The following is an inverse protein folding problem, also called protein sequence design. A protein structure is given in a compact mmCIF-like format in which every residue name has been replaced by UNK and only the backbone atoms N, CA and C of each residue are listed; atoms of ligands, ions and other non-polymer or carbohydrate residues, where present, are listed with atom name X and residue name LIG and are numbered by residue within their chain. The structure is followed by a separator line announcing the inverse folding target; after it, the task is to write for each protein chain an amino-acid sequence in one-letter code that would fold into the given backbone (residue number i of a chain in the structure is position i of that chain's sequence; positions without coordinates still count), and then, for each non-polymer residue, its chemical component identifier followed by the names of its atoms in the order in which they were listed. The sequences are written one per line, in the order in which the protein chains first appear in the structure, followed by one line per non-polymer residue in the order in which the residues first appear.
data_IF_168482568188
#
_entry.id   IF_168482568188
#
_cell.length_a   1.000
_cell.length_b   1.000
_cell.length_c   1.000
_cell.angle_alpha   90.00
_cell.angle_beta   90.00
_cell.angle_gamma   90.00
#
_symmetry.space_group_name_H-M   'P 1'
#
loop_
_entity.id
_entity.type
_entity.pdbx_description
1 polymer ?
2 branched ?
3 non-polymer ?
4 water ?
#
# COMPACT_ATOMS: atom_id res chain seq x y z
N UNK A 1 2.70 -22.66 36.50
CA UNK A 1 2.33 -23.37 35.27
C UNK A 1 1.51 -22.46 34.36
N UNK A 2 1.60 -22.71 33.06
CA UNK A 2 0.89 -21.91 32.07
C UNK A 2 -0.58 -22.29 32.06
N UNK A 3 -1.45 -21.30 32.18
CA UNK A 3 -2.87 -21.53 32.21
C UNK A 3 -3.68 -20.44 31.55
N UNK A 4 -4.96 -20.35 31.93
CA UNK A 4 -5.91 -19.51 31.20
C UNK A 4 -5.45 -18.06 31.16
N UNK A 5 -5.39 -17.51 29.95
CA UNK A 5 -5.10 -16.11 29.73
C UNK A 5 -3.63 -15.73 29.78
N UNK A 6 -2.73 -16.66 30.04
CA UNK A 6 -1.33 -16.29 30.22
C UNK A 6 -0.69 -15.75 28.95
N UNK A 7 -1.26 -16.02 27.77
CA UNK A 7 -0.72 -15.50 26.52
C UNK A 7 -1.57 -14.37 25.92
N UNK A 8 -2.44 -13.74 26.70
CA UNK A 8 -3.26 -12.64 26.15
C UNK A 8 -2.37 -11.54 25.57
N UNK A 9 -1.26 -11.22 26.24
CA UNK A 9 -0.35 -10.19 25.76
C UNK A 9 0.20 -10.55 24.38
N UNK A 10 0.62 -11.79 24.18
CA UNK A 10 1.24 -12.19 22.92
C UNK A 10 0.20 -12.37 21.82
N UNK A 11 -0.97 -12.89 22.19
CA UNK A 11 -2.06 -12.97 21.23
C UNK A 11 -2.43 -11.59 20.73
N UNK A 12 -2.52 -10.63 21.64
CA UNK A 12 -2.89 -9.27 21.23
C UNK A 12 -1.86 -8.71 20.25
N UNK A 13 -0.58 -8.93 20.51
CA UNK A 13 0.45 -8.43 19.60
C UNK A 13 0.36 -9.10 18.25
N UNK A 14 0.15 -10.42 18.22
CA UNK A 14 0.10 -11.10 16.92
C UNK A 14 -1.19 -10.82 16.17
N UNK A 15 -2.31 -10.71 16.89
CA UNK A 15 -3.56 -10.35 16.21
C UNK A 15 -3.49 -8.93 15.65
N UNK A 16 -2.68 -8.06 16.24
CA UNK A 16 -2.45 -6.75 15.64
C UNK A 16 -1.81 -6.86 14.26
N UNK A 17 -1.10 -7.96 14.00
CA UNK A 17 -0.58 -8.24 12.67
C UNK A 17 -1.67 -8.85 11.78
N UNK A 18 -2.31 -9.92 12.27
CA UNK A 18 -3.28 -10.66 11.45
C UNK A 18 -4.41 -9.76 11.00
N UNK A 19 -4.82 -8.81 11.84
CA UNK A 19 -5.93 -7.92 11.48
C UNK A 19 -5.63 -7.08 10.24
N UNK A 20 -4.35 -6.89 9.90
CA UNK A 20 -3.97 -6.12 8.72
C UNK A 20 -4.16 -6.87 7.41
N UNK A 21 -4.39 -8.17 7.46
CA UNK A 21 -4.35 -9.01 6.26
C UNK A 21 -5.69 -8.99 5.54
N UNK A 22 -5.84 -9.91 4.58
CA UNK A 22 -6.99 -9.85 3.70
C UNK A 22 -6.92 -8.56 2.91
N UNK A 23 -8.08 -7.91 2.78
CA UNK A 23 -8.15 -6.59 2.16
C UNK A 23 -8.45 -5.51 3.20
N UNK A 24 -8.12 -5.76 4.46
CA UNK A 24 -8.53 -4.89 5.55
C UNK A 24 -7.66 -3.65 5.69
N UNK A 25 -6.41 -3.71 5.21
CA UNK A 25 -5.49 -2.57 5.32
C UNK A 25 -5.77 -1.58 4.21
N UNK A 26 -6.07 -0.33 4.58
CA UNK A 26 -6.48 0.70 3.65
C UNK A 26 -5.67 1.99 3.82
N UNK A 27 -5.28 2.60 2.71
CA UNK A 27 -4.50 3.82 2.77
C UNK A 27 -5.35 5.01 3.25
N UNK A 28 -4.80 5.81 4.17
CA UNK A 28 -5.51 7.02 4.61
C UNK A 28 -5.87 7.90 3.44
N UNK A 29 -4.98 8.00 2.45
CA UNK A 29 -5.02 9.09 1.49
C UNK A 29 -4.37 8.62 0.19
N UNK A 30 -5.02 8.91 -0.92
CA UNK A 30 -4.40 8.67 -2.21
C UNK A 30 -3.42 9.79 -2.50
N UNK A 31 -2.45 9.49 -3.35
CA UNK A 31 -1.52 10.53 -3.78
C UNK A 31 -2.32 11.65 -4.43
N UNK A 32 -2.11 12.91 -4.04
CA UNK A 32 -2.81 14.01 -4.71
C UNK A 32 -2.64 13.91 -6.21
N UNK A 33 -3.74 14.05 -6.94
CA UNK A 33 -3.74 14.06 -8.39
C UNK A 33 -4.11 15.44 -8.89
N UNK A 34 -3.34 15.96 -9.83
CA UNK A 34 -3.61 17.27 -10.39
C UNK A 34 -3.61 17.24 -11.92
N UNK A 35 -3.74 16.05 -12.50
CA UNK A 35 -3.76 15.94 -13.96
C UNK A 35 -4.98 16.64 -14.54
N UNK A 36 -6.12 16.57 -13.85
CA UNK A 36 -7.31 17.26 -14.32
C UNK A 36 -7.04 18.74 -14.50
N UNK A 37 -6.41 19.35 -13.50
CA UNK A 37 -6.13 20.78 -13.55
C UNK A 37 -5.11 21.11 -14.62
N UNK A 38 -4.05 20.31 -14.73
CA UNK A 38 -3.07 20.54 -15.78
C UNK A 38 -3.71 20.44 -17.16
N UNK A 39 -4.54 19.42 -17.36
CA UNK A 39 -5.23 19.26 -18.64
C UNK A 39 -6.13 20.46 -18.93
N UNK A 40 -6.83 20.96 -17.91
CA UNK A 40 -7.69 22.11 -18.13
C UNK A 40 -6.89 23.35 -18.51
N UNK A 41 -5.76 23.58 -17.84
CA UNK A 41 -4.90 24.72 -18.17
C UNK A 41 -4.40 24.61 -19.61
N UNK A 42 -3.95 23.43 -20.02
CA UNK A 42 -3.49 23.25 -21.39
C UNK A 42 -4.61 23.47 -22.39
N UNK A 43 -5.83 23.02 -22.06
CA UNK A 43 -6.96 23.24 -22.95
C UNK A 43 -7.34 24.73 -23.04
N UNK A 44 -7.32 25.42 -21.89
CA UNK A 44 -7.58 26.86 -21.88
C UNK A 44 -6.56 27.58 -22.75
N UNK A 45 -5.28 27.22 -22.63
CA UNK A 45 -4.24 27.81 -23.47
C UNK A 45 -4.53 27.58 -24.95
N UNK A 46 -4.92 26.35 -25.31
CA UNK A 46 -5.24 26.08 -26.71
C UNK A 46 -6.48 26.85 -27.17
N UNK A 47 -7.45 27.03 -26.27
CA UNK A 47 -8.67 27.77 -26.60
C UNK A 47 -8.35 29.22 -26.89
N UNK A 48 -7.40 29.80 -26.16
CA UNK A 48 -7.00 31.19 -26.31
C UNK A 48 -6.06 31.41 -27.49
N UNK A 49 -5.48 30.34 -28.04
CA UNK A 49 -4.50 30.47 -29.10
C UNK A 49 -5.10 31.06 -30.38
N UNK A 50 -4.22 31.67 -31.18
CA UNK A 50 -4.63 32.19 -32.47
C UNK A 50 -5.19 31.06 -33.33
N UNK A 51 -6.16 31.37 -34.22
CA UNK A 51 -6.74 30.29 -35.04
C UNK A 51 -5.71 29.56 -35.89
N UNK A 52 -4.65 30.23 -36.33
CA UNK A 52 -3.64 29.57 -37.15
C UNK A 52 -2.81 28.57 -36.37
N UNK A 53 -2.74 28.72 -35.04
CA UNK A 53 -2.07 27.71 -34.23
C UNK A 53 -2.96 26.48 -34.09
N UNK A 54 -4.22 26.67 -33.72
CA UNK A 54 -5.13 25.53 -33.65
C UNK A 54 -5.20 24.80 -34.99
N UNK A 55 -5.08 25.54 -36.09
CA UNK A 55 -5.13 24.91 -37.41
C UNK A 55 -4.01 23.92 -37.63
N UNK A 56 -2.88 24.05 -36.91
CA UNK A 56 -1.81 23.07 -37.06
C UNK A 56 -2.24 21.67 -36.63
N UNK A 57 -3.31 21.57 -35.84
CA UNK A 57 -3.81 20.31 -35.29
C UNK A 57 -4.87 19.68 -36.15
N UNK A 58 -5.20 20.29 -37.29
CA UNK A 58 -6.25 19.82 -38.18
C UNK A 58 -5.66 19.07 -39.37
N UNK A 59 -6.42 18.09 -39.84
CA UNK A 59 -6.18 17.46 -41.13
C UNK A 59 -6.39 18.49 -42.25
N UNK A 60 -5.52 18.44 -43.28
CA UNK A 60 -5.58 19.43 -44.34
C UNK A 60 -6.82 19.29 -45.21
N UNK A 61 -7.47 18.13 -45.20
CA UNK A 61 -8.62 17.88 -46.04
C UNK A 61 -9.95 18.00 -45.31
N UNK A 62 -9.96 17.78 -43.98
CA UNK A 62 -11.18 17.86 -43.17
C UNK A 62 -10.81 18.57 -41.88
N UNK A 63 -11.25 19.82 -41.75
CA UNK A 63 -10.79 20.61 -40.61
C UNK A 63 -11.31 20.11 -39.27
N UNK A 64 -12.30 19.23 -39.26
CA UNK A 64 -12.81 18.68 -38.01
C UNK A 64 -12.06 17.44 -37.55
N UNK A 65 -11.13 16.94 -38.34
CA UNK A 65 -10.37 15.73 -38.07
C UNK A 65 -8.98 16.09 -37.58
N UNK A 66 -8.45 15.38 -36.58
CA UNK A 66 -7.10 15.68 -36.11
C UNK A 66 -6.06 15.31 -37.15
N UNK A 67 -4.99 16.11 -37.16
CA UNK A 67 -3.88 15.88 -38.06
C UNK A 67 -3.28 14.50 -37.85
N UNK A 68 -3.01 13.80 -38.94
CA UNK A 68 -2.31 12.52 -38.92
C UNK A 68 -0.83 12.77 -39.20
N UNK A 69 0.04 12.22 -38.36
CA UNK A 69 1.45 12.57 -38.43
C UNK A 69 2.23 11.77 -39.47
N UNK A 70 1.62 10.78 -40.10
CA UNK A 70 2.21 10.21 -41.30
C UNK A 70 1.81 11.01 -42.53
N UNK A 71 0.53 11.39 -42.61
CA UNK A 71 0.05 12.18 -43.72
C UNK A 71 0.71 13.55 -43.74
N UNK A 72 0.86 14.17 -42.57
CA UNK A 72 1.40 15.52 -42.43
C UNK A 72 2.46 15.51 -41.35
N UNK A 73 3.66 15.05 -41.67
CA UNK A 73 4.71 14.94 -40.66
C UNK A 73 5.04 16.28 -40.02
N UNK A 74 5.46 16.23 -38.74
CA UNK A 74 5.82 17.45 -38.04
C UNK A 74 7.18 17.94 -38.52
N UNK A 75 7.37 19.25 -38.68
CA UNK A 75 8.66 19.76 -39.17
C UNK A 75 9.78 19.46 -38.19
N UNK A 76 10.87 18.93 -38.72
CA UNK A 76 12.00 18.54 -37.89
C UNK A 76 12.82 19.72 -37.40
N UNK A 77 12.60 20.93 -37.94
CA UNK A 77 13.28 22.13 -37.45
C UNK A 77 12.52 22.80 -36.30
N UNK A 78 11.53 22.12 -35.72
CA UNK A 78 10.82 22.57 -34.54
C UNK A 78 11.01 21.56 -33.42
N UNK A 79 10.50 21.92 -32.24
CA UNK A 79 10.35 20.97 -31.15
C UNK A 79 8.93 20.45 -31.02
N UNK A 80 8.13 20.52 -32.10
CA UNK A 80 6.72 20.17 -31.96
C UNK A 80 6.52 18.70 -31.58
N UNK A 81 7.37 17.80 -32.07
CA UNK A 81 7.22 16.38 -31.73
C UNK A 81 7.37 16.15 -30.23
N UNK A 82 8.12 17.01 -29.54
CA UNK A 82 8.31 16.87 -28.11
C UNK A 82 7.06 17.23 -27.32
N UNK A 83 6.10 17.92 -27.94
CA UNK A 83 4.93 18.43 -27.24
C UNK A 83 3.63 17.98 -27.85
N UNK A 84 3.67 17.24 -28.97
CA UNK A 84 2.47 17.05 -29.76
C UNK A 84 1.37 16.30 -29.01
N UNK A 85 1.73 15.27 -28.25
CA UNK A 85 0.68 14.47 -27.62
C UNK A 85 -0.18 15.33 -26.69
N UNK A 86 0.45 16.15 -25.86
CA UNK A 86 -0.32 17.01 -24.96
C UNK A 86 -1.09 18.09 -25.72
N UNK A 87 -0.47 18.69 -26.74
CA UNK A 87 -1.17 19.69 -27.52
C UNK A 87 -2.38 19.11 -28.23
N UNK A 88 -2.20 17.93 -28.85
CA UNK A 88 -3.29 17.34 -29.61
C UNK A 88 -4.45 16.96 -28.70
N UNK A 89 -4.13 16.53 -27.48
CA UNK A 89 -5.18 16.23 -26.51
C UNK A 89 -5.96 17.48 -26.15
N UNK A 90 -5.27 18.60 -25.96
CA UNK A 90 -5.95 19.85 -25.68
C UNK A 90 -6.79 20.30 -26.87
N UNK A 91 -6.28 20.13 -28.10
CA UNK A 91 -6.94 20.63 -29.29
C UNK A 91 -8.16 19.81 -29.70
N UNK A 92 -8.22 18.53 -29.37
CA UNK A 92 -9.20 17.64 -29.99
C UNK A 92 -10.63 18.14 -29.90
N UNK A 93 -11.17 18.48 -28.73
CA UNK A 93 -12.56 18.97 -28.70
C UNK A 93 -12.73 20.30 -29.41
N UNK A 94 -11.67 21.10 -29.45
CA UNK A 94 -11.73 22.44 -30.01
C UNK A 94 -11.77 22.44 -31.53
N UNK A 95 -11.50 21.31 -32.18
CA UNK A 95 -11.55 21.29 -33.64
C UNK A 95 -12.97 21.56 -34.14
N UNK A 96 -13.97 21.24 -33.32
CA UNK A 96 -15.35 21.59 -33.64
C UNK A 96 -15.59 23.04 -33.25
N UNK A 97 -16.06 23.86 -34.21
CA UNK A 97 -16.16 25.30 -33.97
C UNK A 97 -17.14 25.62 -32.84
N UNK A 98 -18.26 24.90 -32.77
CA UNK A 98 -19.21 25.19 -31.71
C UNK A 98 -18.62 24.87 -30.35
N UNK A 99 -17.85 23.78 -30.27
CA UNK A 99 -17.23 23.40 -29.00
C UNK A 99 -16.15 24.42 -28.63
N UNK A 100 -15.40 24.91 -29.61
CA UNK A 100 -14.41 25.97 -29.33
C UNK A 100 -15.11 27.19 -28.68
N UNK A 101 -16.26 27.59 -29.22
CA UNK A 101 -16.98 28.77 -28.66
C UNK A 101 -17.47 28.44 -27.25
N UNK A 102 -17.92 27.20 -27.01
CA UNK A 102 -18.41 26.77 -25.68
C UNK A 102 -17.24 26.83 -24.71
N UNK A 103 -16.04 26.43 -25.13
CA UNK A 103 -14.87 26.49 -24.26
C UNK A 103 -14.43 27.93 -24.00
N UNK A 104 -14.52 28.78 -25.02
CA UNK A 104 -14.25 30.20 -24.80
C UNK A 104 -15.11 30.74 -23.68
N UNK A 105 -16.40 30.38 -23.69
CA UNK A 105 -17.29 30.84 -22.63
C UNK A 105 -16.96 30.19 -21.30
N UNK A 106 -16.69 28.88 -21.30
CA UNK A 106 -16.40 28.20 -20.04
C UNK A 106 -15.19 28.83 -19.34
N UNK A 107 -14.19 29.24 -20.11
CA UNK A 107 -12.96 29.79 -19.57
C UNK A 107 -12.98 31.31 -19.46
N UNK A 108 -14.14 31.94 -19.68
CA UNK A 108 -14.33 33.37 -19.47
C UNK A 108 -13.51 34.22 -20.43
N UNK A 109 -13.31 33.70 -21.65
CA UNK A 109 -12.58 34.39 -22.69
C UNK A 109 -13.48 34.95 -23.78
N UNK A 110 -14.78 34.63 -23.73
CA UNK A 110 -15.64 34.94 -24.86
C UNK A 110 -15.99 36.43 -24.96
N UNK A 111 -15.71 37.21 -23.92
CA UNK A 111 -15.94 38.64 -23.97
C UNK A 111 -14.83 39.44 -24.61
N UNK A 112 -13.76 38.80 -25.07
CA UNK A 112 -12.55 39.49 -25.50
C UNK A 112 -12.50 39.68 -27.01
N UNK A 113 -12.46 40.95 -27.44
CA UNK A 113 -12.15 41.33 -28.82
C UNK A 113 -10.67 41.04 -29.10
N UNK A 114 -10.26 41.09 -30.37
CA UNK A 114 -8.92 40.56 -30.72
C UNK A 114 -7.73 41.11 -29.92
N UNK A 115 -7.62 42.43 -29.79
CA UNK A 115 -6.49 42.99 -29.05
C UNK A 115 -6.50 42.58 -27.59
N UNK A 116 -7.69 42.51 -26.97
CA UNK A 116 -7.77 42.10 -25.57
C UNK A 116 -7.49 40.60 -25.42
N UNK A 117 -7.90 39.80 -26.40
CA UNK A 117 -7.55 38.38 -26.38
C UNK A 117 -6.04 38.20 -26.51
N UNK A 118 -5.37 39.03 -27.32
CA UNK A 118 -3.92 38.93 -27.43
C UNK A 118 -3.24 39.23 -26.10
N UNK A 119 -3.68 40.29 -25.41
CA UNK A 119 -3.17 40.59 -24.09
C UNK A 119 -3.39 39.43 -23.13
N UNK A 120 -4.61 38.90 -23.10
CA UNK A 120 -4.89 37.77 -22.22
C UNK A 120 -4.04 36.57 -22.58
N UNK A 121 -3.87 36.33 -23.88
CA UNK A 121 -3.09 35.18 -24.34
C UNK A 121 -1.66 35.25 -23.84
N UNK A 122 -1.07 36.44 -23.81
CA UNK A 122 0.29 36.58 -23.30
C UNK A 122 0.37 36.08 -21.87
N UNK A 123 -0.57 36.49 -21.02
CA UNK A 123 -0.56 36.03 -19.64
C UNK A 123 -0.84 34.54 -19.55
N UNK A 124 -1.78 34.05 -20.36
CA UNK A 124 -2.13 32.63 -20.33
C UNK A 124 -0.93 31.78 -20.74
N UNK A 125 -0.21 32.19 -21.78
CA UNK A 125 0.95 31.41 -22.19
C UNK A 125 1.97 31.31 -21.06
N UNK A 126 2.18 32.41 -20.33
CA UNK A 126 3.10 32.39 -19.21
C UNK A 126 2.60 31.46 -18.10
N UNK A 127 1.31 31.60 -17.74
CA UNK A 127 0.74 30.76 -16.70
C UNK A 127 0.79 29.29 -17.07
N UNK A 128 0.58 28.98 -18.35
CA UNK A 128 0.58 27.59 -18.79
C UNK A 128 1.99 27.00 -18.70
N UNK A 129 3.01 27.76 -19.12
CA UNK A 129 4.38 27.29 -18.97
C UNK A 129 4.72 27.06 -17.50
N UNK A 130 4.27 27.95 -16.63
CA UNK A 130 4.51 27.79 -15.21
C UNK A 130 3.82 26.54 -14.68
N UNK A 131 2.59 26.27 -15.14
CA UNK A 131 1.87 25.07 -14.72
C UNK A 131 2.62 23.81 -15.11
N UNK A 132 3.11 23.75 -16.35
CA UNK A 132 3.85 22.58 -16.80
C UNK A 132 5.11 22.40 -15.96
N UNK A 133 5.84 23.48 -15.67
CA UNK A 133 7.04 23.36 -14.87
C UNK A 133 6.74 22.90 -13.46
N UNK A 134 5.68 23.44 -12.86
CA UNK A 134 5.34 23.07 -11.49
C UNK A 134 4.84 21.64 -11.37
N UNK A 135 4.24 21.10 -12.42
CA UNK A 135 3.61 19.76 -12.38
C UNK A 135 4.68 18.70 -12.49
N UNK A 136 5.93 19.08 -12.65
CA UNK A 136 7.07 18.12 -12.63
C UNK A 136 7.61 17.99 -11.21
N UNK A 137 7.80 16.75 -10.74
CA UNK A 137 8.46 16.51 -9.44
C UNK A 137 9.24 15.21 -9.61
N UNK A 138 10.47 15.29 -10.12
CA UNK A 138 11.25 14.06 -10.38
C UNK A 138 11.54 13.23 -9.15
N UNK A 139 11.36 13.77 -7.94
CA UNK A 139 11.57 13.00 -6.73
C UNK A 139 10.39 12.10 -6.36
N UNK A 140 9.27 12.23 -7.08
CA UNK A 140 8.10 11.39 -6.82
C UNK A 140 7.81 10.53 -8.04
N UNK A 141 8.06 11.08 -9.23
CA UNK A 141 7.72 10.36 -10.47
C UNK A 141 8.57 9.10 -10.60
N UNK A 142 7.90 7.97 -10.80
CA UNK A 142 8.51 6.64 -10.90
C UNK A 142 9.19 6.19 -9.62
N UNK A 143 8.95 6.89 -8.50
CA UNK A 143 9.53 6.51 -7.23
C UNK A 143 8.75 5.37 -6.60
N UNK A 144 9.24 4.88 -5.46
CA UNK A 144 8.52 3.84 -4.72
C UNK A 144 7.08 4.27 -4.44
N UNK A 145 6.90 5.52 -4.02
CA UNK A 145 5.56 6.00 -3.68
C UNK A 145 4.64 5.97 -4.89
N UNK A 146 5.16 6.34 -6.06
CA UNK A 146 4.34 6.37 -7.26
C UNK A 146 4.02 4.96 -7.75
N UNK A 147 4.99 4.05 -7.68
CA UNK A 147 4.81 2.71 -8.23
C UNK A 147 4.08 1.76 -7.28
N UNK A 148 4.03 2.07 -5.99
CA UNK A 148 3.42 1.19 -4.99
C UNK A 148 1.94 1.52 -4.85
N UNK A 149 1.10 0.49 -4.95
CA UNK A 149 -0.35 0.61 -4.84
C UNK A 149 -0.84 -0.02 -3.54
N UNK A 150 -2.09 0.31 -3.20
CA UNK A 150 -2.71 -0.30 -2.02
C UNK A 150 -2.80 -1.82 -2.18
N UNK A 151 -3.16 -2.28 -3.37
CA UNK A 151 -3.19 -3.72 -3.62
C UNK A 151 -1.82 -4.35 -3.40
N UNK A 152 -0.76 -3.68 -3.85
CA UNK A 152 0.59 -4.18 -3.66
C UNK A 152 0.90 -4.33 -2.18
N UNK A 153 0.53 -3.35 -1.37
CA UNK A 153 0.82 -3.43 0.06
C UNK A 153 0.01 -4.54 0.71
N UNK A 154 -1.27 -4.68 0.33
CA UNK A 154 -2.09 -5.74 0.88
C UNK A 154 -1.49 -7.10 0.57
N UNK A 155 -1.01 -7.31 -0.67
CA UNK A 155 -0.43 -8.59 -1.00
C UNK A 155 0.82 -8.85 -0.17
N UNK A 156 1.62 -7.82 0.09
CA UNK A 156 2.83 -8.01 0.89
C UNK A 156 2.49 -8.33 2.34
N UNK A 157 1.44 -7.71 2.88
CA UNK A 157 0.95 -8.06 4.21
C UNK A 157 0.52 -9.51 4.24
N UNK A 158 -0.24 -9.95 3.24
CA UNK A 158 -0.67 -11.34 3.21
C UNK A 158 0.53 -12.28 3.08
N UNK A 159 1.60 -11.85 2.41
CA UNK A 159 2.80 -12.68 2.35
C UNK A 159 3.42 -12.82 3.74
N UNK A 160 3.46 -11.74 4.51
CA UNK A 160 3.98 -11.82 5.87
C UNK A 160 3.11 -12.71 6.77
N UNK A 161 1.80 -12.66 6.59
CA UNK A 161 0.88 -13.37 7.48
C UNK A 161 0.68 -14.81 7.06
N UNK A 162 0.60 -15.07 5.75
CA UNK A 162 0.21 -16.38 5.23
C UNK A 162 1.16 -16.95 4.19
N UNK A 163 2.20 -16.22 3.77
CA UNK A 163 3.07 -16.66 2.67
C UNK A 163 2.29 -16.79 1.36
N UNK A 164 1.22 -16.01 1.21
CA UNK A 164 0.40 -16.02 0.01
C UNK A 164 -0.02 -14.58 -0.29
N UNK A 165 -0.42 -14.34 -1.54
CA UNK A 165 -0.88 -13.01 -1.94
C UNK A 165 -2.28 -12.68 -1.42
N UNK A 166 -3.08 -13.70 -1.07
CA UNK A 166 -4.45 -13.48 -0.62
C UNK A 166 -4.70 -14.27 0.64
N UNK A 167 -5.62 -13.77 1.45
CA UNK A 167 -5.91 -14.41 2.73
C UNK A 167 -6.74 -15.68 2.51
N UNK A 168 -6.35 -16.81 3.09
CA UNK A 168 -7.15 -18.03 2.96
C UNK A 168 -8.55 -17.85 3.52
N UNK A 169 -9.51 -18.55 2.90
CA UNK A 169 -10.89 -18.49 3.36
C UNK A 169 -11.04 -19.21 4.70
N UNK A 170 -12.30 -19.32 5.17
CA UNK A 170 -12.55 -19.79 6.52
C UNK A 170 -12.23 -21.27 6.69
N UNK A 171 -12.11 -22.02 5.61
CA UNK A 171 -11.64 -23.40 5.65
C UNK A 171 -10.16 -23.50 5.35
N UNK A 172 -9.46 -22.38 5.18
CA UNK A 172 -8.05 -22.37 4.80
C UNK A 172 -7.81 -23.20 3.54
N UNK A 173 -8.74 -23.12 2.59
CA UNK A 173 -8.55 -23.81 1.32
C UNK A 173 -7.29 -23.30 0.64
N UNK A 174 -6.50 -24.25 0.12
CA UNK A 174 -5.27 -23.92 -0.59
C UNK A 174 -4.07 -23.68 0.29
N UNK A 175 -4.23 -23.71 1.61
CA UNK A 175 -3.17 -23.36 2.55
C UNK A 175 -2.69 -24.61 3.27
N UNK A 176 -1.38 -24.70 3.46
CA UNK A 176 -0.78 -25.76 4.26
C UNK A 176 0.06 -25.11 5.34
N UNK A 177 -0.28 -25.36 6.60
CA UNK A 177 0.46 -24.75 7.70
C UNK A 177 1.91 -25.22 7.71
N UNK A 178 2.79 -24.34 8.19
CA UNK A 178 4.22 -24.63 8.37
C UNK A 178 4.90 -25.00 7.05
N UNK A 179 4.34 -24.51 5.94
CA UNK A 179 4.92 -24.71 4.61
C UNK A 179 5.09 -26.20 4.31
N UNK A 180 4.28 -27.05 4.94
CA UNK A 180 4.37 -28.48 4.75
C UNK A 180 5.47 -29.16 5.52
N UNK A 181 6.17 -28.45 6.40
CA UNK A 181 7.35 -28.95 7.07
C UNK A 181 7.09 -29.44 8.49
N UNK A 182 5.85 -29.38 8.97
CA UNK A 182 5.59 -29.83 10.33
C UNK A 182 5.87 -31.31 10.45
N UNK A 183 6.43 -31.73 11.59
CA UNK A 183 6.70 -33.13 11.84
C UNK A 183 6.87 -33.37 13.33
N UNK A 184 6.70 -34.64 13.71
CA UNK A 184 7.20 -35.22 14.96
C UNK A 184 6.34 -34.93 16.19
N UNK A 185 6.27 -33.67 16.60
CA UNK A 185 5.57 -33.28 17.81
C UNK A 185 5.54 -31.75 17.88
N UNK A 186 4.82 -31.24 18.88
CA UNK A 186 4.62 -29.80 18.97
C UNK A 186 5.93 -29.05 19.16
N UNK A 187 6.84 -29.57 19.99
CA UNK A 187 8.08 -28.85 20.24
C UNK A 187 8.97 -28.82 19.00
N UNK A 188 8.92 -29.84 18.15
CA UNK A 188 9.66 -29.79 16.89
C UNK A 188 9.08 -28.72 15.96
N UNK A 189 7.76 -28.59 15.95
CA UNK A 189 7.08 -27.63 15.08
C UNK A 189 7.27 -26.21 15.57
N UNK A 190 7.18 -25.99 16.88
CA UNK A 190 7.12 -24.66 17.45
C UNK A 190 8.44 -24.17 18.03
N UNK A 191 9.40 -25.06 18.26
CA UNK A 191 10.74 -24.69 18.67
C UNK A 191 10.98 -24.83 20.16
N UNK A 192 12.16 -24.38 20.58
CA UNK A 192 12.61 -24.62 21.93
C UNK A 192 13.70 -23.62 22.29
N UNK A 193 14.37 -23.85 23.43
CA UNK A 193 15.50 -23.05 23.81
C UNK A 193 16.72 -23.30 22.93
N UNK A 194 16.69 -24.35 22.11
CA UNK A 194 17.85 -24.69 21.29
C UNK A 194 17.55 -24.70 19.80
N UNK A 195 16.29 -24.79 19.38
CA UNK A 195 15.96 -24.90 17.97
C UNK A 195 14.80 -23.98 17.61
N UNK A 196 14.78 -23.58 16.35
CA UNK A 196 13.73 -22.72 15.85
C UNK A 196 12.50 -23.48 15.40
N UNK A 197 11.42 -22.73 15.25
CA UNK A 197 10.16 -23.27 14.79
C UNK A 197 10.19 -23.52 13.29
N UNK A 198 9.18 -24.24 12.81
CA UNK A 198 8.94 -24.42 11.39
C UNK A 198 8.00 -23.35 10.83
N UNK A 199 7.59 -22.38 11.64
CA UNK A 199 6.70 -21.32 11.20
C UNK A 199 7.50 -20.24 10.47
N UNK A 200 7.10 -19.95 9.24
CA UNK A 200 7.73 -18.90 8.46
C UNK A 200 6.89 -17.64 8.36
N UNK A 201 5.65 -17.64 8.84
CA UNK A 201 4.75 -16.51 8.71
C UNK A 201 4.07 -16.24 10.06
N UNK A 202 3.28 -15.17 10.10
CA UNK A 202 2.68 -14.76 11.36
C UNK A 202 1.51 -15.64 11.76
N UNK A 203 0.74 -16.15 10.80
CA UNK A 203 -0.40 -16.96 11.21
C UNK A 203 0.05 -18.26 11.87
N UNK A 204 1.12 -18.88 11.35
CA UNK A 204 1.58 -20.13 11.94
C UNK A 204 2.29 -19.88 13.27
N UNK A 205 2.92 -18.72 13.43
CA UNK A 205 3.41 -18.33 14.75
C UNK A 205 2.25 -18.21 15.74
N UNK A 206 1.19 -17.52 15.37
CA UNK A 206 0.02 -17.41 16.23
C UNK A 206 -0.52 -18.79 16.59
N UNK A 207 -0.53 -19.72 15.63
CA UNK A 207 -1.00 -21.07 15.92
C UNK A 207 -0.15 -21.72 17.00
N UNK A 208 1.17 -21.60 16.90
CA UNK A 208 2.05 -22.17 17.92
C UNK A 208 1.82 -21.54 19.28
N UNK A 209 1.54 -20.24 19.32
CA UNK A 209 1.38 -19.53 20.58
C UNK A 209 0.03 -19.82 21.22
N UNK A 210 -1.01 -20.08 20.42
CA UNK A 210 -2.38 -20.08 20.93
C UNK A 210 -3.18 -21.36 20.75
N UNK A 211 -2.78 -22.27 19.88
CA UNK A 211 -3.57 -23.49 19.68
C UNK A 211 -3.56 -24.38 20.93
N UNK A 212 -4.74 -24.90 21.30
CA UNK A 212 -4.77 -26.03 22.20
C UNK A 212 -4.45 -27.29 21.41
N UNK A 213 -4.17 -28.36 22.14
CA UNK A 213 -3.98 -29.67 21.56
C UNK A 213 -4.68 -30.70 22.43
N UNK A 214 -4.59 -31.96 22.03
CA UNK A 214 -5.33 -33.01 22.70
C UNK A 214 -4.97 -33.16 24.17
N UNK A 215 -3.79 -32.69 24.58
CA UNK A 215 -3.31 -32.96 25.93
C UNK A 215 -3.26 -31.74 26.84
N UNK A 216 -3.64 -30.55 26.37
CA UNK A 216 -3.54 -29.38 27.23
C UNK A 216 -4.84 -28.58 27.36
N UNK A 217 -5.98 -29.17 26.97
CA UNK A 217 -7.25 -28.45 27.04
C UNK A 217 -7.66 -28.01 28.43
N UNK A 218 -7.14 -28.65 29.46
CA UNK A 218 -7.48 -28.30 30.84
C UNK A 218 -6.62 -27.18 31.39
N UNK A 219 -5.56 -26.79 30.69
CA UNK A 219 -4.55 -25.91 31.26
C UNK A 219 -3.94 -24.98 30.22
N UNK A 220 -2.80 -25.35 29.67
CA UNK A 220 -2.04 -24.45 28.81
C UNK A 220 -2.79 -24.09 27.54
N UNK A 221 -3.65 -24.99 27.06
CA UNK A 221 -4.42 -24.72 25.85
C UNK A 221 -5.41 -23.59 25.97
N UNK A 222 -5.61 -23.06 27.18
CA UNK A 222 -6.44 -21.88 27.38
C UNK A 222 -5.63 -20.59 27.45
N UNK A 223 -4.33 -20.65 27.10
CA UNK A 223 -3.46 -19.49 27.26
C UNK A 223 -3.98 -18.23 26.56
N UNK A 224 -4.65 -18.36 25.42
CA UNK A 224 -5.06 -17.20 24.65
C UNK A 224 -6.54 -16.87 24.78
N UNK A 225 -7.28 -17.59 25.61
CA UNK A 225 -8.73 -17.47 25.64
C UNK A 225 -9.23 -17.10 27.02
N UNK A 226 -10.54 -16.90 27.14
CA UNK A 226 -11.22 -16.64 28.40
C UNK A 226 -12.18 -17.80 28.59
N UNK A 227 -11.77 -18.77 29.40
CA UNK A 227 -12.58 -19.95 29.63
C UNK A 227 -12.35 -21.01 28.56
N UNK A 228 -13.29 -21.11 27.62
CA UNK A 228 -13.32 -22.22 26.69
C UNK A 228 -12.08 -22.25 25.79
N UNK A 229 -11.38 -23.39 25.78
CA UNK A 229 -10.25 -23.57 24.88
C UNK A 229 -10.73 -23.56 23.42
N UNK A 230 -9.85 -23.25 22.46
CA UNK A 230 -10.28 -23.18 21.05
C UNK A 230 -10.89 -24.47 20.52
N UNK A 231 -10.47 -25.63 21.04
CA UNK A 231 -11.00 -26.91 20.60
C UNK A 231 -10.47 -27.38 19.26
N UNK A 232 -9.19 -27.14 18.96
CA UNK A 232 -8.67 -27.57 17.67
C UNK A 232 -8.69 -29.09 17.51
N UNK A 233 -8.40 -29.82 18.59
CA UNK A 233 -8.14 -31.25 18.47
C UNK A 233 -6.80 -31.58 17.86
N UNK A 234 -5.90 -30.60 17.78
CA UNK A 234 -4.59 -30.83 17.20
C UNK A 234 -3.87 -31.94 17.96
N UNK A 235 -3.26 -32.85 17.23
CA UNK A 235 -2.59 -34.02 17.79
C UNK A 235 -1.26 -34.20 17.08
N UNK A 236 -0.31 -33.27 17.30
CA UNK A 236 0.87 -33.21 16.42
C UNK A 236 1.81 -34.38 16.55
N UNK A 237 1.74 -35.16 17.63
CA UNK A 237 2.52 -36.38 17.74
C UNK A 237 2.03 -37.49 16.83
N UNK A 238 0.83 -37.35 16.29
CA UNK A 238 0.25 -38.33 15.38
C UNK A 238 0.12 -37.77 13.97
N UNK A 239 -0.52 -36.61 13.84
CA UNK A 239 -0.63 -35.89 12.58
C UNK A 239 -0.11 -34.48 12.81
N UNK A 240 1.09 -34.20 12.29
CA UNK A 240 1.79 -32.97 12.67
C UNK A 240 1.10 -31.72 12.10
N UNK A 241 0.68 -31.75 10.84
CA UNK A 241 0.15 -30.56 10.19
C UNK A 241 -1.29 -30.34 10.62
N UNK A 242 -1.62 -29.21 11.23
CA UNK A 242 -3.01 -28.95 11.59
C UNK A 242 -3.86 -28.71 10.35
N UNK A 243 -5.15 -29.01 10.48
CA UNK A 243 -6.07 -28.79 9.37
C UNK A 243 -6.57 -27.35 9.33
N UNK A 244 -7.25 -27.01 8.24
CA UNK A 244 -7.80 -25.67 8.10
C UNK A 244 -8.83 -25.35 9.17
N UNK A 245 -9.63 -26.34 9.55
CA UNK A 245 -10.59 -26.13 10.65
C UNK A 245 -9.86 -25.74 11.93
N UNK A 246 -8.71 -26.36 12.19
CA UNK A 246 -7.95 -26.05 13.39
C UNK A 246 -7.39 -24.64 13.33
N UNK A 247 -6.82 -24.28 12.18
CA UNK A 247 -6.25 -22.95 12.01
C UNK A 247 -7.30 -21.87 12.22
N UNK A 248 -8.50 -22.07 11.68
CA UNK A 248 -9.55 -21.05 11.79
C UNK A 248 -10.00 -20.87 13.24
N UNK A 249 -9.94 -21.93 14.06
CA UNK A 249 -10.32 -21.80 15.46
C UNK A 249 -9.36 -20.89 16.21
N UNK A 250 -8.13 -20.73 15.72
CA UNK A 250 -7.20 -19.78 16.32
C UNK A 250 -7.32 -18.41 15.64
N UNK A 251 -7.45 -18.37 14.31
CA UNK A 251 -7.52 -17.07 13.64
C UNK A 251 -8.70 -16.25 14.14
N UNK A 252 -9.81 -16.90 14.50
CA UNK A 252 -10.99 -16.16 14.90
C UNK A 252 -10.83 -15.47 16.25
N UNK A 253 -9.70 -15.64 16.93
CA UNK A 253 -9.40 -14.79 18.08
C UNK A 253 -9.03 -13.37 17.65
N UNK A 254 -8.74 -13.15 16.38
CA UNK A 254 -8.25 -11.87 15.89
C UNK A 254 -9.36 -11.11 15.17
N UNK A 255 -9.14 -9.81 14.99
CA UNK A 255 -10.16 -8.96 14.38
C UNK A 255 -10.02 -9.01 12.87
N UNK A 256 -10.76 -9.93 12.26
CA UNK A 256 -10.80 -10.08 10.81
C UNK A 256 -12.07 -9.52 10.20
N UNK A 257 -12.76 -8.62 10.91
CA UNK A 257 -14.11 -8.20 10.55
C UNK A 257 -14.23 -6.73 10.17
N UNK A 258 -13.14 -5.97 10.22
CA UNK A 258 -13.18 -4.54 9.96
C UNK A 258 -12.06 -4.15 9.02
N UNK A 259 -11.68 -2.85 9.10
CA UNK A 259 -10.61 -2.31 8.27
C UNK A 259 -9.62 -1.59 9.18
N UNK A 260 -8.41 -1.38 8.64
CA UNK A 260 -7.35 -0.64 9.31
C UNK A 260 -6.82 0.39 8.35
N UNK A 261 -6.65 1.62 8.81
CA UNK A 261 -6.05 2.68 8.00
C UNK A 261 -4.54 2.51 8.03
N UNK A 262 -3.96 2.18 6.89
CA UNK A 262 -2.53 1.93 6.80
C UNK A 262 -1.76 3.24 6.99
N UNK A 263 -0.91 3.27 8.00
CA UNK A 263 0.06 4.35 8.15
C UNK A 263 1.36 3.73 8.61
N UNK A 264 2.46 4.44 8.35
CA UNK A 264 3.76 3.93 8.76
C UNK A 264 3.82 3.81 10.27
N UNK A 265 3.24 4.79 10.97
CA UNK A 265 3.25 4.77 12.43
C UNK A 265 2.46 3.58 12.97
N UNK A 266 1.35 3.23 12.33
CA UNK A 266 0.55 2.11 12.81
C UNK A 266 1.29 0.78 12.64
N UNK A 267 2.02 0.62 11.55
CA UNK A 267 2.81 -0.59 11.35
C UNK A 267 4.00 -0.60 12.30
N UNK A 268 4.69 0.54 12.46
CA UNK A 268 5.85 0.61 13.35
C UNK A 268 5.47 0.16 14.76
N UNK A 269 4.34 0.66 15.27
CA UNK A 269 3.96 0.31 16.63
C UNK A 269 3.66 -1.16 16.78
N UNK A 270 3.02 -1.75 15.77
CA UNK A 270 2.71 -3.18 15.83
C UNK A 270 3.97 -4.02 15.78
N UNK A 271 4.95 -3.62 14.96
CA UNK A 271 6.18 -4.40 14.87
C UNK A 271 7.01 -4.24 16.13
N UNK A 272 7.01 -3.05 16.73
CA UNK A 272 7.75 -2.84 17.97
C UNK A 272 7.15 -3.67 19.09
N UNK A 273 5.83 -3.79 19.13
CA UNK A 273 5.19 -4.61 20.14
C UNK A 273 5.64 -6.06 20.04
N UNK A 274 5.57 -6.63 18.83
CA UNK A 274 5.98 -8.03 18.68
C UNK A 274 7.47 -8.17 18.94
N UNK A 275 8.26 -7.30 18.33
CA UNK A 275 9.70 -7.46 18.37
C UNK A 275 10.27 -7.46 19.78
N UNK A 276 9.77 -6.58 20.64
CA UNK A 276 10.30 -6.48 21.99
C UNK A 276 9.69 -7.51 22.93
N UNK A 277 8.62 -8.19 22.53
CA UNK A 277 8.14 -9.33 23.30
C UNK A 277 9.01 -10.57 23.11
N UNK A 278 9.82 -10.61 22.07
CA UNK A 278 10.73 -11.73 21.88
C UNK A 278 11.73 -11.78 23.02
N UNK A 279 11.74 -12.90 23.73
CA UNK A 279 12.60 -13.11 24.90
C UNK A 279 13.90 -13.74 24.42
N UNK A 280 14.99 -12.96 24.48
CA UNK A 280 16.25 -13.37 23.87
C UNK A 280 17.06 -14.27 24.80
N UNK A 281 17.41 -15.46 24.29
CA UNK A 281 18.26 -16.39 25.00
C UNK A 281 19.53 -16.67 24.21
N UNK A 282 20.28 -17.69 24.63
CA UNK A 282 21.60 -17.91 24.05
C UNK A 282 21.51 -18.42 22.62
N UNK A 283 20.50 -19.25 22.31
CA UNK A 283 20.40 -19.88 21.01
C UNK A 283 19.14 -19.54 20.24
N UNK A 284 18.07 -19.12 20.93
CA UNK A 284 16.84 -18.73 20.28
C UNK A 284 16.23 -17.58 21.06
N UNK A 285 15.23 -16.95 20.45
CA UNK A 285 14.35 -16.03 21.14
C UNK A 285 12.93 -16.57 21.06
N UNK A 286 12.17 -16.35 22.12
CA UNK A 286 10.89 -17.00 22.35
C UNK A 286 9.79 -15.95 22.41
N UNK A 287 8.72 -16.18 21.67
CA UNK A 287 7.50 -15.39 21.75
C UNK A 287 6.41 -16.24 22.37
N UNK A 288 5.92 -15.83 23.53
CA UNK A 288 4.93 -16.58 24.26
C UNK A 288 5.42 -17.02 25.61
N UNK A 289 4.47 -17.44 26.47
CA UNK A 289 4.83 -17.92 27.79
C UNK A 289 5.75 -19.13 27.68
N UNK A 290 6.80 -19.14 28.49
CA UNK A 290 7.80 -20.20 28.45
C UNK A 290 8.34 -20.35 29.85
N UNK A 291 8.29 -21.57 30.36
CA UNK A 291 8.80 -21.90 31.67
C UNK A 291 10.02 -22.81 31.62
N UNK A 292 10.03 -23.79 30.71
CA UNK A 292 11.10 -24.77 30.73
C UNK A 292 11.23 -25.46 29.38
N UNK A 293 12.46 -25.55 28.90
CA UNK A 293 12.89 -26.47 27.86
C UNK A 293 12.41 -26.13 26.44
N UNK A 294 11.11 -26.14 26.19
CA UNK A 294 10.64 -26.03 24.82
C UNK A 294 9.18 -25.58 24.75
N UNK A 295 8.75 -25.32 23.53
CA UNK A 295 7.39 -24.84 23.23
C UNK A 295 6.49 -26.03 22.88
N UNK A 296 6.44 -26.99 23.81
CA UNK A 296 5.75 -28.26 23.58
C UNK A 296 4.24 -28.18 23.81
N UNK A 297 3.74 -27.08 24.35
CA UNK A 297 2.35 -26.99 24.71
C UNK A 297 2.03 -27.49 26.11
N UNK A 298 2.97 -28.15 26.78
CA UNK A 298 2.73 -28.61 28.14
C UNK A 298 2.75 -27.44 29.11
N UNK A 299 1.89 -27.50 30.13
CA UNK A 299 1.75 -26.38 31.05
C UNK A 299 3.04 -26.06 31.79
N UNK A 300 3.94 -27.04 31.98
CA UNK A 300 5.23 -26.79 32.57
C UNK A 300 6.32 -26.39 31.60
N UNK A 301 6.01 -26.36 30.31
CA UNK A 301 6.99 -26.09 29.26
C UNK A 301 6.83 -24.72 28.62
N UNK A 302 5.85 -24.58 27.73
CA UNK A 302 5.67 -23.35 27.00
C UNK A 302 4.54 -23.43 26.02
N UNK A 303 3.91 -22.29 25.76
CA UNK A 303 2.91 -22.10 24.71
C UNK A 303 3.53 -20.95 23.91
N UNK A 304 4.30 -21.28 22.87
CA UNK A 304 5.21 -20.29 22.32
C UNK A 304 5.71 -20.72 20.94
N UNK A 305 6.49 -19.82 20.35
CA UNK A 305 7.18 -20.04 19.08
C UNK A 305 8.59 -19.49 19.25
N UNK A 306 9.57 -20.19 18.70
CA UNK A 306 10.97 -19.83 18.84
C UNK A 306 11.61 -19.51 17.49
N UNK A 307 12.58 -18.59 17.54
CA UNK A 307 13.33 -18.14 16.36
C UNK A 307 14.81 -18.24 16.65
N UNK A 308 15.58 -18.82 15.72
CA UNK A 308 17.04 -18.78 15.84
C UNK A 308 17.66 -17.52 15.24
N UNK A 309 16.91 -16.73 14.47
CA UNK A 309 17.49 -15.58 13.78
C UNK A 309 17.84 -14.44 14.72
N UNK A 310 17.28 -14.44 15.92
CA UNK A 310 17.48 -13.40 16.91
C UNK A 310 17.82 -14.09 18.22
N UNK A 311 18.88 -13.63 18.88
CA UNK A 311 19.32 -14.19 20.15
C UNK A 311 19.82 -13.04 21.03
N UNK A 312 20.34 -13.39 22.20
CA UNK A 312 20.90 -12.36 23.08
C UNK A 312 22.25 -11.85 22.59
N UNK A 313 22.74 -12.34 21.46
CA UNK A 313 24.00 -11.88 20.89
C UNK A 313 23.89 -11.30 19.49
N UNK A 314 22.74 -11.44 18.82
CA UNK A 314 22.64 -11.02 17.43
C UNK A 314 21.18 -10.84 17.03
N UNK A 315 21.01 -10.11 15.93
CA UNK A 315 19.75 -10.12 15.22
C UNK A 315 18.76 -9.04 15.61
N UNK A 316 18.04 -8.56 14.60
CA UNK A 316 17.01 -7.54 14.76
C UNK A 316 15.74 -8.11 14.13
N UNK A 317 14.64 -8.21 14.88
CA UNK A 317 13.45 -8.88 14.31
C UNK A 317 13.04 -8.36 12.94
N UNK A 318 12.97 -7.03 12.76
CA UNK A 318 12.46 -6.46 11.53
C UNK A 318 13.43 -6.55 10.36
N UNK A 319 14.64 -7.05 10.58
CA UNK A 319 15.58 -7.31 9.50
C UNK A 319 15.82 -8.80 9.28
N UNK A 320 15.83 -9.59 10.36
CA UNK A 320 16.34 -10.95 10.30
C UNK A 320 15.27 -12.03 10.39
N UNK A 321 14.06 -11.72 10.84
CA UNK A 321 12.94 -12.66 10.81
C UNK A 321 12.15 -12.36 9.54
N UNK A 322 12.13 -13.26 8.56
CA UNK A 322 11.54 -12.89 7.26
C UNK A 322 10.15 -12.27 7.31
N UNK A 323 9.21 -12.82 8.08
CA UNK A 323 7.86 -12.25 8.03
C UNK A 323 7.84 -10.84 8.61
N UNK A 324 8.66 -10.58 9.61
CA UNK A 324 8.72 -9.23 10.18
C UNK A 324 9.42 -8.27 9.23
N UNK A 325 10.43 -8.73 8.51
CA UNK A 325 11.10 -7.90 7.52
C UNK A 325 10.15 -7.54 6.38
N UNK A 326 9.28 -8.47 5.99
CA UNK A 326 8.32 -8.17 4.94
C UNK A 326 7.38 -7.04 5.37
N UNK A 327 6.94 -7.08 6.63
CA UNK A 327 6.07 -6.01 7.12
C UNK A 327 6.83 -4.71 7.33
N UNK A 328 8.10 -4.79 7.75
CA UNK A 328 8.89 -3.57 7.85
C UNK A 328 9.06 -2.91 6.50
N UNK A 329 9.16 -3.72 5.44
CA UNK A 329 9.23 -3.17 4.09
C UNK A 329 7.97 -2.40 3.76
N UNK A 330 6.81 -2.90 4.21
CA UNK A 330 5.56 -2.16 4.06
C UNK A 330 5.64 -0.82 4.80
N UNK A 331 6.18 -0.84 6.03
CA UNK A 331 6.33 0.41 6.77
C UNK A 331 7.14 1.43 5.97
N UNK A 332 8.26 0.98 5.40
CA UNK A 332 9.12 1.88 4.65
C UNK A 332 8.38 2.42 3.43
N UNK A 333 7.65 1.57 2.71
CA UNK A 333 6.88 2.04 1.57
C UNK A 333 5.81 3.04 1.98
N UNK A 334 5.20 2.83 3.15
CA UNK A 334 4.21 3.78 3.64
C UNK A 334 4.86 5.11 3.99
N UNK A 335 6.07 5.10 4.56
CA UNK A 335 6.75 6.36 4.82
C UNK A 335 6.96 7.13 3.53
N UNK A 336 7.39 6.44 2.47
CA UNK A 336 7.60 7.10 1.19
C UNK A 336 6.29 7.62 0.62
N UNK A 337 5.22 6.82 0.72
CA UNK A 337 3.91 7.26 0.25
C UNK A 337 3.46 8.51 1.00
N UNK A 338 3.62 8.51 2.33
CA UNK A 338 3.17 9.65 3.12
C UNK A 338 3.95 10.91 2.76
N UNK A 339 5.25 10.78 2.52
CA UNK A 339 6.02 11.95 2.08
C UNK A 339 5.59 12.43 0.70
N UNK A 340 5.29 11.50 -0.20
CA UNK A 340 4.82 11.89 -1.54
C UNK A 340 3.49 12.60 -1.48
N UNK A 341 2.58 12.17 -0.59
CA UNK A 341 1.29 12.86 -0.44
C UNK A 341 1.52 14.30 -0.03
N UNK A 342 2.43 14.53 0.93
CA UNK A 342 2.71 15.88 1.37
C UNK A 342 3.31 16.70 0.24
N UNK A 343 4.28 16.12 -0.48
CA UNK A 343 4.97 16.89 -1.51
C UNK A 343 4.04 17.19 -2.68
N UNK A 344 3.20 16.24 -3.09
CA UNK A 344 2.35 16.45 -4.25
C UNK A 344 1.21 17.43 -3.97
N UNK A 345 0.91 17.70 -2.71
CA UNK A 345 -0.09 18.71 -2.41
C UNK A 345 0.32 20.09 -2.90
N UNK A 346 1.64 20.32 -3.02
CA UNK A 346 2.12 21.63 -3.46
C UNK A 346 1.76 21.91 -4.92
N UNK A 347 2.20 21.11 -5.89
CA UNK A 347 1.75 21.35 -7.27
C UNK A 347 0.24 21.30 -7.42
N UNK A 348 -0.46 20.48 -6.63
CA UNK A 348 -1.91 20.47 -6.70
C UNK A 348 -2.48 21.86 -6.40
N UNK A 349 -2.02 22.48 -5.31
CA UNK A 349 -2.50 23.82 -4.96
C UNK A 349 -2.05 24.84 -6.00
N UNK A 350 -0.82 24.71 -6.47
CA UNK A 350 -0.30 25.64 -7.48
C UNK A 350 -1.16 25.63 -8.74
N UNK A 351 -1.55 24.44 -9.21
CA UNK A 351 -2.31 24.36 -10.45
C UNK A 351 -3.74 24.87 -10.27
N UNK A 352 -4.35 24.60 -9.11
CA UNK A 352 -5.66 25.19 -8.84
C UNK A 352 -5.58 26.71 -8.83
N UNK A 353 -4.52 27.26 -8.24
CA UNK A 353 -4.30 28.71 -8.25
C UNK A 353 -4.17 29.25 -9.66
N UNK A 354 -3.38 28.56 -10.50
CA UNK A 354 -3.18 29.01 -11.87
C UNK A 354 -4.48 28.98 -12.66
N UNK A 355 -5.29 27.93 -12.47
CA UNK A 355 -6.58 27.87 -13.14
C UNK A 355 -7.46 29.05 -12.71
N UNK A 356 -7.44 29.39 -11.43
CA UNK A 356 -8.21 30.54 -10.96
C UNK A 356 -7.78 31.82 -11.65
N UNK A 357 -6.46 32.05 -11.73
CA UNK A 357 -5.94 33.26 -12.36
C UNK A 357 -6.24 33.29 -13.86
N UNK A 358 -6.15 32.12 -14.51
CA UNK A 358 -6.33 32.05 -15.94
C UNK A 358 -7.78 32.31 -16.34
N UNK A 359 -8.71 32.07 -15.42
CA UNK A 359 -10.13 32.34 -15.63
C UNK A 359 -10.56 33.69 -15.09
N UNK A 360 -9.61 34.56 -14.69
CA UNK A 360 -9.90 35.85 -14.08
C UNK A 360 -9.65 36.93 -15.14
N UNK A 361 -10.68 37.44 -15.82
CA UNK A 361 -10.42 38.38 -16.91
C UNK A 361 -9.62 39.60 -16.51
N UNK A 362 -9.83 40.15 -15.31
CA UNK A 362 -9.09 41.33 -14.89
C UNK A 362 -7.59 41.03 -14.73
N UNK A 363 -7.25 39.90 -14.12
CA UNK A 363 -5.85 39.54 -13.97
C UNK A 363 -5.18 39.41 -15.33
N UNK A 364 -5.86 38.80 -16.29
CA UNK A 364 -5.25 38.55 -17.59
C UNK A 364 -4.90 39.84 -18.30
N UNK A 365 -5.69 40.89 -18.10
CA UNK A 365 -5.41 42.17 -18.75
C UNK A 365 -4.31 42.90 -18.01
X LIG B 1 0.22 27.56 -25.14
X LIG B 1 1.26 26.46 -25.32
X LIG B 1 2.39 26.90 -26.27
X LIG B 1 1.85 27.50 -27.56
X LIG B 1 0.78 28.55 -27.24
X LIG B 1 0.15 29.14 -28.48
X LIG B 1 1.95 24.82 -23.63
X LIG B 1 2.75 24.62 -22.37
X LIG B 1 1.82 26.10 -24.01
X LIG B 1 3.19 25.73 -26.54
X LIG B 1 2.88 28.19 -28.29
X LIG B 1 -0.24 27.97 -26.44
X LIG B 1 -0.55 30.33 -28.13
X LIG B 1 1.46 23.88 -24.24
X LIG B 1 0.78 25.59 -25.76
X LIG B 1 3.00 27.68 -25.80
X LIG B 1 1.44 26.69 -28.17
X LIG B 1 1.30 29.35 -26.68
X LIG B 1 -0.54 28.42 -28.91
X LIG B 1 0.92 29.36 -29.22
X LIG B 1 2.25 23.95 -21.73
X LIG B 1 2.88 25.55 -21.88
X LIG B 1 3.70 24.22 -22.62
X LIG B 1 2.10 26.84 -23.40
X LIG B 1 4.10 26.00 -26.66
X LIG B 1 -1.38 30.38 -28.62
X LIG B 2 3.71 27.44 -29.15
X LIG B 2 4.15 28.34 -30.28
X LIG B 2 5.22 27.67 -31.15
X LIG B 2 6.34 27.11 -30.29
X LIG B 2 5.76 26.26 -29.19
X LIG B 2 6.83 25.69 -28.27
X LIG B 2 2.68 30.02 -31.28
X LIG B 2 1.52 30.26 -32.22
X LIG B 2 3.02 28.73 -31.10
X LIG B 2 5.73 28.64 -32.07
X LIG B 2 7.21 26.26 -31.05
X LIG B 2 4.83 27.01 -28.41
X LIG B 2 7.51 26.76 -27.60
X LIG B 2 3.25 30.94 -30.73
X LIG B 2 4.58 29.25 -29.84
X LIG B 2 4.78 26.82 -31.69
X LIG B 2 6.91 27.97 -29.90
X LIG B 2 5.22 25.42 -29.67
X LIG B 2 7.55 25.11 -28.86
X LIG B 2 6.37 25.01 -27.54
X LIG B 2 1.43 31.29 -32.41
X LIG B 2 0.64 29.89 -31.79
X LIG B 2 1.70 29.74 -33.14
X LIG B 2 2.48 28.00 -31.56
X LIG B 2 5.87 28.22 -32.93
X LIG B 2 8.00 26.40 -26.84
X LIG B 3 8.22 26.95 -31.78
X LIG B 3 9.47 26.11 -31.71
X LIG B 3 10.57 26.65 -32.63
X LIG B 3 10.01 26.99 -34.01
X LIG B 3 8.73 27.80 -33.89
X LIG B 3 8.11 28.14 -35.25
X LIG B 3 9.18 24.76 -32.10
X LIG B 3 11.60 25.64 -32.73
X LIG B 3 10.98 27.76 -34.74
X LIG B 3 7.78 27.08 -33.11
X LIG B 3 8.13 27.01 -36.11
X LIG B 3 9.84 26.15 -30.68
X LIG B 3 10.99 27.58 -32.20
X LIG B 3 9.80 26.06 -34.54
X LIG B 3 8.98 28.75 -33.41
X LIG B 3 8.66 28.97 -35.71
X LIG B 3 7.08 28.47 -35.11
X LIG B 3 8.39 24.46 -31.64
X LIG B 3 11.84 27.31 -34.72
X LIG B 4 12.92 26.19 -32.47
X LIG B 4 13.91 25.05 -32.68
X LIG B 4 13.77 24.00 -31.61
X LIG B 4 13.90 24.63 -30.24
X LIG B 4 12.93 25.80 -30.09
X LIG B 4 13.16 26.48 -28.73
X LIG B 4 15.24 25.57 -32.65
X LIG B 4 14.77 22.99 -31.77
X LIG B 4 13.65 23.65 -29.24
X LIG B 4 13.11 26.76 -31.15
X LIG B 4 12.08 27.37 -28.44
X LIG B 4 13.72 24.59 -33.66
X LIG B 4 12.78 23.53 -31.71
X LIG B 4 14.92 25.01 -30.13
X LIG B 4 11.91 25.40 -30.14
X LIG B 4 14.09 27.04 -28.75
X LIG B 4 13.23 25.73 -27.94
X LIG B 4 15.47 23.32 -32.34
X LIG B 4 13.84 22.77 -29.59
X LIG B 4 11.32 27.14 -29.01
X LIG B 5 15.78 25.44 -33.98
X LIG B 5 17.29 25.44 -33.85
X LIG B 5 17.78 26.76 -33.25
X LIG B 5 17.20 27.93 -34.02
X LIG B 5 15.69 27.79 -34.21
X LIG B 5 15.13 28.91 -35.09
X LIG B 5 17.88 25.24 -35.14
X LIG B 5 19.21 26.80 -33.29
X LIG B 5 17.47 29.15 -33.32
X LIG B 5 15.39 26.52 -34.81
X LIG B 5 14.85 30.06 -34.29
X LIG B 5 17.60 24.61 -33.19
X LIG B 5 17.44 26.82 -32.21
X LIG B 5 17.67 27.96 -35.02
X LIG B 5 15.21 27.85 -33.22
X LIG B 5 14.22 28.57 -35.59
X LIG B 5 15.86 29.17 -35.87
X LIG B 5 18.62 25.86 -35.26
X LIG B 5 19.48 27.70 -33.50
X LIG B 5 17.57 28.97 -32.38
X LIG B 5 14.39 30.73 -34.84
X LIG B 6 7.44 27.34 -37.33
X LIG B 6 7.54 26.12 -38.24
X LIG B 6 9.00 25.85 -38.60
X LIG B 6 9.64 27.11 -39.18
X LIG B 6 9.41 28.30 -38.24
X LIG B 6 10.01 29.58 -38.83
X LIG B 6 6.79 26.34 -39.43
X LIG B 6 9.08 24.79 -39.54
X LIG B 6 11.03 26.90 -39.37
X LIG B 6 8.01 28.47 -38.00
X LIG B 6 9.30 29.95 -40.02
X LIG B 6 7.14 25.24 -37.72
X LIG B 6 9.54 25.55 -37.70
X LIG B 6 9.17 27.33 -40.15
X LIG B 6 9.92 28.09 -37.29
X LIG B 6 11.06 29.43 -39.06
X LIG B 6 9.94 30.39 -38.09
X LIG B 6 7.14 25.80 -40.15
X LIG B 6 8.79 23.97 -39.14
X LIG B 6 11.33 26.14 -38.85
X LIG B 6 8.47 29.49 -40.05
X LIG C 1 8.46 -28.84 28.85
X LIG C 1 8.58 -30.28 28.37
X LIG C 1 7.74 -31.22 29.22
X LIG C 1 8.06 -31.05 30.69
X LIG C 1 7.92 -29.59 31.09
X LIG C 1 8.29 -29.34 32.54
X LIG C 1 8.19 -30.41 27.01
X LIG C 1 7.98 -32.56 28.80
X LIG C 1 7.18 -31.83 31.47
X LIG C 1 8.77 -28.77 30.26
X LIG C 1 9.61 -29.79 32.84
X LIG C 1 9.53 -30.49 28.45
X LIG C 1 6.79 -31.02 29.08
X LIG C 1 9.00 -31.34 30.84
X LIG C 1 6.98 -29.31 30.95
X LIG C 1 7.65 -29.81 33.11
X LIG C 1 8.23 -28.38 32.73
X LIG C 1 8.61 -29.86 26.54
X LIG C 1 8.76 -32.79 29.03
X LIG C 1 6.38 -31.59 31.33
X LIG C 1 10.18 -29.32 32.43
#
# INVERSE_FOLDING_TARGET
NIGTGDNVLHRAALCGIIELAGKRAKLETALPNFQNELNSILELNMTAAEPTWLDQFRDKDDRSKPRDLTKQPLPKDTNWADHWTAWAKAALPLLNDETHQAKLKEYKLAGLQPEKLERARNTIRRLTAEAVAKAQDPTVAESTADLTTEEDLQKQINQAVYSKDTEPDDDFNGYTAFEGKASTNRQTICGSAVAGSKATNAMDALFCVCADDRTNGADAGKACVAGTAPGTGWNPGVTATPTGTMLQKVRKLCNTHGKTTLSAAAIEGRLTAVGNLLTRGSATSILGSFLATDCSGDQGSGMCVAYTEVTDAKGTPTKDIPWMQKLDSVRIKLQKHERAVEKLGKPQHDLKTILTLAKDPAYLQLASVGTRHLETTKQRVSNEQGKTQQTQQTCEQYNNKKNDCVKTGVCKWEE
NAG C1 C2 C3 C4 C5 C6 C7 C8 N2 O3 O4 O5 O6 O7 H2 H3 H4 H5 H61 H62 H81 H82 H83 HN2 HO3 HO6
NAG C1 C2 C3 C4 C5 C6 C7 C8 N2 O3 O4 O5 O6 O7 H2 H3 H4 H5 H61 H62 H81 H82 H83 HN2 HO3 HO6
BMA C1 C2 C3 C4 C5 C6 O2 O3 O4 O5 O6 H2 H3 H4 H5 H61 H62 HO2 HO4
MAN C1 C2 C3 C4 C5 C6 O2 O3 O4 O5 O6 H2 H3 H4 H5 H61 H62 HO3 HO4 HO6
MAN C1 C2 C3 C4 C5 C6 O2 O3 O4 O5 O6 H2 H3 H4 H5 H61 H62 HO2 HO3 HO4 HO6
MAN C1 C2 C3 C4 C5 C6 O2 O3 O4 O5 O6 H2 H3 H4 H5 H61 H62 HO2 HO3 HO4 HO6
GLC C1 C2 C3 C4 C5 C6 O2 O3 O4 O5 O6 H2 H3 H4 H5 H61 H62 HO2 HO3 HO4 HO6
#
